data_IF_579341907765
#
_entry.id   IF_579341907765
#
_cell.length_a   1.000
_cell.length_b   1.000
_cell.length_c   1.000
_cell.angle_alpha   90.00
_cell.angle_beta   90.00
_cell.angle_gamma   90.00
#
_symmetry.space_group_name_H-M   'P 1'
#
loop_
_entity.id
_entity.type
_entity.pdbx_description
1 polymer ?
#
# COMPACT_ATOMS: atom_id res chain seq x y z
N UNK A 1 -7.16 -0.20 2.91
CA UNK A 1 -7.07 -0.63 1.48
C UNK A 1 -6.22 0.03 0.83
N UNK A 2 -5.68 -0.24 -0.36
CA UNK A 2 -4.43 0.66 -1.34
C UNK A 2 -5.06 0.47 -2.66
N UNK A 3 -5.15 1.88 -3.08
CA UNK A 3 -5.42 1.90 -4.42
C UNK A 3 -4.34 2.94 -5.19
N UNK A 4 -3.19 1.70 -6.26
CA UNK A 4 -2.46 2.21 -6.82
C UNK A 4 -2.98 3.09 -8.33
N UNK A 5 -2.90 3.93 -9.04
CA UNK A 5 -3.30 4.38 -10.31
C UNK A 5 -4.72 4.39 -10.49
N UNK A 6 -5.47 4.80 -9.68
CA UNK A 6 -6.75 4.92 -9.19
C UNK A 6 -7.86 3.60 -8.92
N UNK A 7 -6.96 2.56 -9.05
CA UNK A 7 -7.80 0.88 -9.29
C UNK A 7 -7.66 0.19 -7.57
N UNK A 8 -8.17 -0.31 -6.83
CA UNK A 8 -7.47 -0.66 -6.12
C UNK A 8 -6.66 -2.57 -6.08
N UNK A 9 -5.71 -1.98 -5.42
CA UNK A 9 -4.81 -3.43 -5.58
C UNK A 9 -5.14 -4.22 -4.09
N UNK A 10 -4.91 -3.67 -3.11
CA UNK A 10 -4.66 -4.48 -1.61
C UNK A 10 -6.60 -4.43 -1.12
N UNK A 11 -7.32 -4.94 -0.86
CA UNK A 11 -8.02 -5.20 -0.01
C UNK A 11 -8.01 -5.65 1.53
N UNK A 12 -7.30 -4.94 2.21
CA UNK A 12 -7.06 -5.75 3.43
C UNK A 12 -7.93 -4.69 5.09
N UNK A 13 -9.62 -4.38 4.61
CA UNK A 13 -10.12 -3.94 5.39
C UNK A 13 -11.21 -4.69 6.19
N UNK A 14 -11.93 -4.10 7.18
CA UNK A 14 -12.40 -5.02 7.92
C UNK A 14 -12.12 -4.91 9.62
N UNK A 15 -12.85 -5.59 10.19
CA UNK A 15 -12.38 -5.76 11.61
C UNK A 15 -11.41 -7.28 11.71
N UNK A 16 -10.25 -7.23 11.57
CA UNK A 16 -9.43 -7.90 11.69
C UNK A 16 -8.12 -7.58 12.78
N UNK A 17 -7.03 -8.48 13.05
CA UNK A 17 -5.66 -8.05 13.43
C UNK A 17 -4.79 -7.61 12.34
N UNK A 18 -3.57 -7.19 13.07
CA UNK A 18 -2.63 -7.14 12.56
C UNK A 18 -2.29 -8.32 11.29
N UNK A 19 -2.32 -8.30 9.78
CA UNK A 19 -1.98 -8.73 8.78
C UNK A 19 -1.66 -8.54 7.62
N UNK A 20 -0.83 -9.51 6.80
CA UNK A 20 -0.14 -8.78 5.71
C UNK A 20 -0.93 -9.58 4.72
N UNK A 21 -0.89 -8.49 3.71
CA UNK A 21 -1.66 -8.84 2.31
C UNK A 21 -1.08 -8.48 1.52
N UNK A 22 -0.46 -9.24 0.02
CA UNK A 22 -0.08 -8.83 -0.86
C UNK A 22 -0.79 -8.72 -2.39
N UNK A 23 -0.78 -7.45 -3.13
CA UNK A 23 -0.93 -7.63 -4.33
C UNK A 23 -0.24 -6.93 -5.22
N UNK A 24 -0.74 -7.20 -6.72
CA UNK A 24 0.12 -6.76 -7.99
C UNK A 24 -0.66 -6.02 -9.11
N UNK A 25 -0.03 -5.00 -9.37
CA UNK A 25 -0.05 -4.05 -10.53
C UNK A 25 0.70 -3.79 -11.66
N UNK A 26 0.74 -4.15 -13.20
CA UNK A 26 1.79 -3.05 -13.85
C UNK A 26 1.40 -1.95 -13.90
N UNK A 27 3.08 -1.29 -13.42
CA UNK A 27 2.70 0.27 -13.96
C UNK A 27 3.60 0.50 -15.19
N UNK A 28 2.93 1.67 -16.28
CA UNK A 28 4.12 2.08 -16.98
C UNK A 28 5.68 3.01 -15.93
N UNK A 29 6.24 3.69 -17.28
CA UNK A 29 7.10 4.33 -16.26
C UNK A 29 6.47 5.66 -15.96
N UNK A 30 7.02 6.41 -14.70
CA UNK A 30 6.38 7.90 -14.54
C UNK A 30 5.79 7.52 -13.08
N UNK A 31 4.72 8.98 -12.76
CA UNK A 31 4.33 9.16 -11.40
C UNK A 31 3.01 8.41 -11.42
N UNK A 32 2.45 7.52 -10.16
CA UNK A 32 0.99 7.29 -10.17
C UNK A 32 0.54 7.12 -9.02
N UNK A 33 -0.47 7.63 -8.86
CA UNK A 33 -1.50 8.23 -7.94
C UNK A 33 -1.34 7.16 -6.90
N UNK A 34 -1.09 6.88 -5.35
CA UNK A 34 -1.36 5.88 -4.24
C UNK A 34 -2.21 6.53 -3.52
N UNK A 35 -3.29 5.81 -2.82
CA UNK A 35 -3.78 5.94 -1.82
C UNK A 35 -4.20 5.06 -1.09
N UNK A 36 -3.74 5.08 0.33
CA UNK A 36 -3.83 3.96 1.47
C UNK A 36 -5.07 3.97 2.57
N UNK A 37 -5.66 3.99 2.88
CA UNK A 37 -6.89 3.52 3.37
C UNK A 37 -6.98 2.80 4.62
N UNK A 38 -6.72 3.70 5.71
CA UNK A 38 -6.96 2.30 7.46
C UNK A 38 -8.45 2.77 7.99
N UNK A 39 -8.34 1.83 8.43
CA UNK A 39 -9.85 1.82 9.76
C UNK A 39 -9.45 1.01 10.88
N UNK A 40 -9.69 1.60 12.14
CA UNK A 40 -9.31 1.22 13.30
C UNK A 40 -10.30 1.08 14.32
N UNK A 41 -10.82 0.55 14.66
CA UNK A 41 -12.00 0.73 16.00
C UNK A 41 -11.55 0.25 17.28
N UNK A 42 -10.85 -1.24 17.49
CA UNK A 42 -10.68 -1.48 19.20
C UNK A 42 -8.93 -2.68 18.28
N UNK A 43 -8.16 -2.34 19.77
CA UNK A 43 -7.16 -2.76 20.13
C UNK A 43 -5.81 -2.06 19.82
N UNK A 44 -5.29 -3.34 19.28
CA UNK A 44 -3.89 -2.14 18.41
C UNK A 44 -4.04 -1.53 17.55
N UNK A 45 -3.14 -0.58 17.14
CA UNK A 45 -3.20 -0.07 15.72
C UNK A 45 -1.83 0.01 14.97
N UNK A 46 -1.76 -0.76 13.89
CA UNK A 46 -0.87 -0.89 13.16
C UNK A 46 -0.93 -0.67 10.96
N UNK A 47 -0.01 -0.24 10.71
CA UNK A 47 0.01 -0.30 9.05
C UNK A 47 1.32 -0.13 9.17
N UNK A 48 1.75 -0.99 7.81
CA UNK A 48 2.49 -1.32 6.91
C UNK A 48 2.42 -0.85 5.73
N UNK A 49 3.05 -0.47 4.81
CA UNK A 49 3.14 -0.65 3.62
C UNK A 49 4.67 -0.79 2.79
N UNK A 50 4.61 -2.15 1.84
CA UNK A 50 6.08 -2.71 1.58
C UNK A 50 5.99 -2.54 0.24
N UNK A 51 6.84 -2.51 -0.80
CA UNK A 51 7.34 -2.80 -2.34
C UNK A 51 7.74 -3.91 -2.30
N UNK A 52 7.49 -5.18 -3.07
CA UNK A 52 8.40 -6.25 -3.95
C UNK A 52 8.76 -5.88 -5.08
N UNK A 53 10.31 -5.52 -5.26
CA UNK A 53 10.63 -5.52 -6.55
C UNK A 53 10.46 -6.69 -7.47
N UNK A 54 11.21 -6.51 -8.32
CA UNK A 54 11.15 -7.67 -9.53
C UNK A 54 11.88 -9.37 -8.99
N UNK A 55 12.76 -8.73 -8.64
CA UNK A 55 13.88 -9.95 -7.76
C UNK A 55 12.94 -10.42 -6.18
N UNK A 56 12.24 -10.26 -5.81
CA UNK A 56 11.41 -10.19 -4.75
C UNK A 56 11.26 -9.87 -3.78
N UNK A 57 12.58 -9.03 -3.31
CA UNK A 57 12.95 -8.24 -2.26
C UNK A 57 12.15 -7.43 -2.13
N UNK A 58 11.51 -7.19 -0.50
CA UNK A 58 10.60 -6.34 0.05
C UNK A 58 11.19 -5.11 0.98
N UNK A 59 10.75 -4.11 0.66
CA UNK A 59 11.42 -2.94 1.18
C UNK A 59 9.81 -2.25 1.32
N UNK A 60 9.89 -1.46 2.61
CA UNK A 60 9.38 -0.37 3.38
C UNK A 60 8.99 0.35 1.83
N UNK A 61 8.35 0.78 1.92
CA UNK A 61 7.15 2.15 0.59
C UNK A 61 8.45 3.23 1.19
N UNK A 62 8.93 3.49 0.55
CA UNK A 62 9.75 4.72 1.05
C UNK A 62 9.77 6.04 0.23
N UNK A 63 9.34 6.85 1.33
CA UNK A 63 9.47 8.13 1.30
C UNK A 63 9.81 9.03 0.09
N UNK A 64 10.95 8.44 -0.25
CA UNK A 64 11.53 9.44 -1.47
C UNK A 64 10.97 9.01 -2.55
N UNK A 65 10.23 8.11 -2.68
CA UNK A 65 9.16 7.57 -4.28
C UNK A 65 7.72 8.22 -3.78
N UNK A 66 7.79 8.87 -2.92
CA UNK A 66 6.50 9.66 -2.38
C UNK A 66 6.38 10.81 -2.99
N UNK A 67 5.36 11.12 -3.36
CA UNK A 67 5.71 12.99 -4.08
C UNK A 67 3.78 13.81 -3.54
N UNK A 68 3.81 14.63 -2.71
CA UNK A 68 2.46 15.30 -2.87
C UNK A 68 2.79 16.55 -3.50
N UNK A 69 1.22 16.38 -4.40
CA UNK A 69 0.82 17.04 -5.53
C UNK A 69 0.32 18.54 -4.63
N UNK A 70 0.80 19.28 -4.56
CA UNK A 70 0.34 20.62 -4.48
C UNK A 70 -0.88 20.96 -5.09
#
# INVERSE_FOLDING_TARGET
MLYLGGELVIDNDGLHGAVAIEGRRMLEAGYHPIRIEMFQNKGGLALSATIKNPDGEVSPLDGSWLFMRK
#
